data_IF_734034905248
#
_entry.id   IF_734034905248
#
_cell.length_a   1.000
_cell.length_b   1.000
_cell.length_c   1.000
_cell.angle_alpha   90.00
_cell.angle_beta   90.00
_cell.angle_gamma   90.00
#
_symmetry.space_group_name_H-M   'P 1'
#
loop_
_entity.id
_entity.type
_entity.pdbx_description
1 polymer ?
#
# COMPACT_ATOMS: atom_id res chain seq x y z
N UNK A 1 32.02 -53.39 -10.97
CA UNK A 1 32.28 -51.83 -10.14
C UNK A 1 33.02 -52.03 -8.97
N UNK A 2 34.30 -51.23 -8.76
CA UNK A 2 35.08 -50.83 -8.02
C UNK A 2 34.38 -50.58 -6.79
N UNK A 3 34.62 -50.46 -5.82
CA UNK A 3 34.18 -50.38 -4.22
C UNK A 3 34.89 -48.93 -4.28
N UNK A 4 35.45 -48.05 -4.88
CA UNK A 4 35.87 -46.99 -4.62
C UNK A 4 34.65 -46.17 -5.34
N UNK A 5 34.27 -46.64 -6.51
CA UNK A 5 32.83 -45.89 -7.72
C UNK A 5 31.54 -46.01 -6.75
N UNK A 6 31.45 -47.08 -6.31
CA UNK A 6 30.20 -47.06 -5.04
C UNK A 6 30.43 -46.14 -4.05
N UNK A 7 31.55 -45.29 -3.12
CA UNK A 7 31.43 -44.97 -2.70
C UNK A 7 31.27 -43.37 -2.66
N UNK A 8 32.13 -43.54 -4.04
CA UNK A 8 31.91 -42.03 -4.98
C UNK A 8 30.48 -41.35 -4.95
N UNK A 9 29.40 -42.43 -5.29
CA UNK A 9 28.02 -42.51 -5.99
C UNK A 9 27.61 -42.62 -4.45
N UNK A 10 27.93 -43.11 -3.52
CA UNK A 10 26.97 -42.59 -2.54
C UNK A 10 27.29 -41.42 -1.75
N UNK A 11 28.46 -40.96 -1.76
CA UNK A 11 28.92 -39.65 -1.00
C UNK A 11 28.16 -38.79 -1.70
N UNK A 12 27.90 -38.78 -3.31
CA UNK A 12 27.43 -37.64 -4.28
C UNK A 12 26.07 -37.75 -3.94
N UNK A 13 25.33 -38.71 -3.45
CA UNK A 13 23.89 -38.79 -3.68
C UNK A 13 23.58 -38.53 -2.04
N UNK A 14 24.13 -38.82 -1.07
CA UNK A 14 24.03 -38.33 0.34
C UNK A 14 24.00 -36.56 0.38
N UNK A 15 25.19 -35.62 -0.55
CA UNK A 15 25.18 -34.28 -0.64
C UNK A 15 24.02 -34.27 -1.69
N UNK A 16 23.95 -34.62 -2.79
CA UNK A 16 22.77 -34.33 -3.17
C UNK A 16 21.38 -34.39 -2.35
N UNK A 17 20.76 -35.29 -1.69
CA UNK A 17 20.08 -35.69 -0.22
C UNK A 17 19.67 -34.46 0.93
N UNK A 18 21.39 -33.98 1.27
CA UNK A 18 21.26 -32.56 2.39
C UNK A 18 20.70 -31.55 1.40
N UNK A 19 21.25 -31.16 0.21
CA UNK A 19 21.18 -30.20 -0.62
C UNK A 19 19.39 -29.98 -1.00
N UNK A 20 19.10 -30.96 -0.96
CA UNK A 20 17.06 -31.30 -1.65
C UNK A 20 16.67 -30.88 -0.23
N UNK A 21 16.65 -31.31 1.01
CA UNK A 21 16.25 -31.46 2.27
C UNK A 21 16.14 -30.03 2.95
N UNK A 22 17.77 -29.39 2.67
CA UNK A 22 17.42 -28.01 3.20
C UNK A 22 16.75 -26.88 2.11
N UNK A 23 16.73 -27.20 0.63
CA UNK A 23 15.72 -27.05 0.00
C UNK A 23 14.23 -26.97 0.48
N UNK A 24 13.82 -27.90 0.67
CA UNK A 24 12.88 -28.22 1.43
C UNK A 24 12.08 -27.54 2.51
N UNK A 25 13.13 -27.46 3.47
CA UNK A 25 13.24 -27.00 4.77
C UNK A 25 13.14 -25.35 4.61
N UNK A 26 13.15 -24.59 3.56
CA UNK A 26 13.57 -23.04 3.23
C UNK A 26 12.22 -22.89 2.48
N UNK A 27 11.59 -23.64 1.84
CA UNK A 27 10.24 -23.64 1.63
C UNK A 27 9.09 -23.83 2.19
N UNK A 28 9.52 -25.06 3.41
CA UNK A 28 8.37 -25.43 4.29
C UNK A 28 7.87 -23.91 4.66
N UNK A 29 8.75 -22.57 5.14
CA UNK A 29 8.72 -21.76 6.28
C UNK A 29 7.87 -20.73 5.22
N UNK A 30 8.19 -20.37 3.93
CA UNK A 30 7.31 -19.57 3.06
C UNK A 30 5.85 -20.71 2.60
N UNK A 31 6.03 -21.22 2.69
CA UNK A 31 4.94 -22.35 2.63
C UNK A 31 3.85 -22.05 4.02
N UNK A 32 4.30 -22.30 5.10
CA UNK A 32 3.30 -21.70 6.41
C UNK A 32 2.96 -20.90 6.62
N UNK A 33 3.95 -19.43 6.36
CA UNK A 33 3.60 -17.98 6.24
C UNK A 33 2.83 -17.63 4.89
N UNK A 34 2.44 -18.40 3.72
CA UNK A 34 1.95 -18.22 2.66
C UNK A 34 0.42 -18.76 3.70
N UNK A 35 -0.23 -19.58 4.25
CA UNK A 35 -0.88 -20.28 4.53
C UNK A 35 -1.80 -19.34 5.40
N UNK A 36 -0.86 -18.77 6.51
CA UNK A 36 -1.62 -17.67 7.42
C UNK A 36 -2.23 -16.82 6.59
N UNK A 37 -1.34 -15.94 5.99
CA UNK A 37 -1.71 -14.59 4.83
C UNK A 37 -2.98 -15.24 3.82
N UNK A 38 -3.20 -16.50 3.61
CA UNK A 38 -3.92 -16.03 2.67
C UNK A 38 -5.38 -16.66 3.25
N UNK A 39 -5.00 -17.40 4.55
CA UNK A 39 -6.59 -17.08 5.35
C UNK A 39 -7.25 -16.56 5.81
N UNK A 40 -6.43 -14.95 6.29
CA UNK A 40 -6.74 -13.75 6.41
C UNK A 40 -7.53 -13.02 5.32
N UNK A 41 -6.47 -13.02 4.36
CA UNK A 41 -7.29 -12.90 2.88
C UNK A 41 -8.54 -13.28 3.05
N UNK A 42 -8.47 -14.55 2.69
CA UNK A 42 -10.08 -15.01 2.08
C UNK A 42 -10.82 -14.31 3.26
N UNK A 43 -10.78 -14.63 4.41
CA UNK A 43 -11.81 -14.22 5.76
C UNK A 43 -12.05 -12.73 5.21
N UNK A 44 -11.50 -11.65 4.68
CA UNK A 44 -11.76 -10.42 4.37
C UNK A 44 -12.36 -10.72 3.45
N UNK A 45 -12.09 -11.51 2.14
CA UNK A 45 -13.09 -11.50 0.84
C UNK A 45 -14.39 -12.31 0.73
N UNK A 46 -14.60 -13.17 2.02
CA UNK A 46 -15.92 -13.59 2.75
C UNK A 46 -17.05 -12.74 2.89
N UNK A 47 -16.56 -11.08 3.04
CA UNK A 47 -17.55 -10.53 4.02
C UNK A 47 -17.26 -10.69 5.29
N UNK A 48 -16.40 -11.16 6.17
CA UNK A 48 -16.69 -11.22 7.86
C UNK A 48 -16.40 -9.69 7.86
N UNK A 49 -17.55 -9.51 9.09
CA UNK A 49 -17.44 -8.12 9.63
C UNK A 49 -15.94 -7.52 10.02
N UNK A 50 -15.13 -6.56 9.51
CA UNK A 50 -14.18 -6.49 9.92
C UNK A 50 -14.01 -5.71 10.98
N UNK A 51 -14.89 -4.99 11.38
CA UNK A 51 -14.83 -4.02 12.43
C UNK A 51 -14.47 -4.32 13.43
N UNK A 52 -14.74 -5.60 14.43
CA UNK A 52 -13.85 -5.82 15.44
C UNK A 52 -12.40 -6.17 15.49
N UNK A 53 -12.57 -6.38 13.97
CA UNK A 53 -10.86 -6.84 13.84
C UNK A 53 -9.99 -5.21 14.32
N UNK A 54 -10.46 -4.41 13.39
CA UNK A 54 -9.64 -3.20 13.45
C UNK A 54 -10.00 -2.60 14.40
N UNK A 55 -10.79 -3.00 15.80
CA UNK A 55 -11.01 -2.38 16.71
C UNK A 55 -9.90 -2.50 17.75
N UNK A 56 -9.72 -3.94 17.36
CA UNK A 56 -8.35 -4.55 17.92
C UNK A 56 -7.17 -4.18 17.55
N UNK A 57 -6.75 -4.03 16.23
CA UNK A 57 -5.63 -3.67 15.65
C UNK A 57 -5.20 -2.43 16.22
N UNK A 58 -6.39 -1.09 16.40
CA UNK A 58 -6.47 0.12 16.98
C UNK A 58 -5.95 -0.42 18.38
N UNK A 59 -6.42 -0.63 19.16
CA UNK A 59 -6.15 -1.31 20.81
C UNK A 59 -4.70 -1.57 20.86
N UNK A 60 -3.96 -2.82 19.54
CA UNK A 60 -2.91 -2.92 19.85
C UNK A 60 -1.90 -2.07 19.42
N UNK A 61 -2.26 -1.25 18.23
CA UNK A 61 -1.36 -0.02 18.46
C UNK A 61 -1.42 0.76 19.51
N UNK A 62 -2.45 1.31 20.04
CA UNK A 62 -2.05 2.15 21.26
C UNK A 62 -1.48 1.23 22.82
N UNK A 63 -1.82 0.10 22.57
CA UNK A 63 -1.30 -0.29 23.58
C UNK A 63 0.91 -0.67 23.27
N UNK A 64 1.20 -1.11 21.86
CA UNK A 64 2.15 -1.06 21.49
C UNK A 64 3.12 0.15 21.92
N UNK A 65 2.22 1.57 21.41
CA UNK A 65 2.95 3.17 21.30
C UNK A 65 2.77 2.72 23.05
N UNK A 66 2.33 2.96 23.88
CA UNK A 66 2.67 3.40 25.41
C UNK A 66 3.59 2.44 25.67
N UNK A 67 3.41 1.11 25.72
CA UNK A 67 4.20 0.00 25.85
C UNK A 67 5.91 0.53 25.79
N UNK A 68 5.98 1.08 24.67
CA UNK A 68 7.28 1.66 23.79
C UNK A 68 7.69 2.50 24.63
N UNK A 69 7.08 3.94 24.87
CA UNK A 69 7.50 5.04 25.58
C UNK A 69 7.50 4.92 26.85
N UNK A 70 6.59 3.77 28.10
CA UNK A 70 6.19 4.46 29.22
C UNK A 70 6.40 2.55 29.69
N UNK A 71 7.17 2.15 30.81
CA UNK A 71 7.34 1.02 31.30
C UNK A 71 6.66 1.16 32.56
N UNK A 72 5.89 0.07 32.69
CA UNK A 72 5.15 -0.37 34.05
C UNK A 72 5.83 0.43 35.47
N UNK A 73 7.26 0.20 35.26
CA UNK A 73 7.79 0.57 36.05
C UNK A 73 8.63 2.32 36.20
N UNK A 74 8.12 2.97 35.67
CA UNK A 74 8.10 4.49 35.49
C UNK A 74 7.41 5.41 36.32
N UNK A 75 7.86 6.44 37.38
CA UNK A 75 6.82 6.35 37.95
C UNK A 75 5.94 7.82 37.08
N UNK A 76 4.98 8.54 37.45
CA UNK A 76 4.07 9.46 36.17
C UNK A 76 4.86 10.63 36.04
N UNK A 77 5.66 11.03 36.64
CA UNK A 77 6.30 12.50 36.85
C UNK A 77 7.37 12.04 35.42
N UNK A 78 7.85 10.88 35.29
CA UNK A 78 8.01 10.70 34.36
C UNK A 78 8.69 10.35 33.00
N UNK A 79 7.02 10.27 33.06
CA UNK A 79 6.80 9.57 31.23
C UNK A 79 7.08 10.79 30.14
N UNK A 80 7.52 10.10 29.16
CA UNK A 80 7.59 11.04 28.37
C UNK A 80 6.66 11.35 27.38
N UNK A 81 5.47 11.70 27.35
CA UNK A 81 4.59 12.15 26.77
C UNK A 81 4.81 12.44 25.51
N UNK A 82 6.02 13.37 25.06
CA UNK A 82 6.41 13.90 23.55
C UNK A 82 7.07 13.07 22.76
N UNK A 83 7.23 11.56 23.39
CA UNK A 83 7.79 10.17 22.77
C UNK A 83 6.72 9.60 22.36
N UNK A 84 5.65 9.20 23.08
CA UNK A 84 4.45 8.92 22.76
C UNK A 84 3.76 9.92 21.52
N UNK A 85 3.55 11.03 21.79
CA UNK A 85 2.73 11.69 20.94
C UNK A 85 3.60 11.31 19.74
N UNK A 86 4.63 11.45 19.17
CA UNK A 86 5.26 11.20 18.16
C UNK A 86 5.31 9.94 17.81
N UNK A 87 5.32 9.05 18.61
CA UNK A 87 4.77 7.90 17.77
C UNK A 87 3.26 7.88 17.79
N UNK A 88 2.39 7.86 18.03
CA UNK A 88 1.24 7.39 18.10
C UNK A 88 0.31 8.31 17.12
N UNK A 89 0.84 9.64 17.18
CA UNK A 89 -0.26 10.91 16.28
C UNK A 89 -0.39 10.69 15.16
N UNK A 90 0.75 10.34 14.09
CA UNK A 90 0.89 10.17 13.01
C UNK A 90 0.27 8.41 12.82
N UNK A 91 -0.43 7.41 13.10
CA UNK A 91 -1.08 6.54 13.31
C UNK A 91 -2.61 6.96 13.45
N UNK A 92 -2.40 7.26 14.68
CA UNK A 92 -3.88 7.52 14.90
C UNK A 92 -3.97 9.15 15.46
N UNK A 93 -4.88 10.07 14.67
CA UNK A 93 -4.79 11.18 14.75
C UNK A 93 -5.39 11.63 16.09
N UNK A 94 -5.04 11.87 16.88
CA UNK A 94 -5.92 11.54 18.34
C UNK A 94 -5.26 13.30 18.75
N UNK A 95 -6.03 14.28 19.38
CA UNK A 95 -5.45 15.46 20.42
C UNK A 95 -4.19 15.02 21.10
N UNK A 96 -2.80 16.76 21.09
CA UNK A 96 -1.28 16.13 21.41
C UNK A 96 -2.31 15.14 23.40
N UNK A 97 -1.40 14.84 23.99
CA UNK A 97 -1.15 14.15 25.31
C UNK A 97 -0.62 15.31 26.23
N UNK A 98 -1.70 15.98 26.60
CA UNK A 98 -1.63 16.73 27.92
C UNK A 98 -1.36 16.49 29.14
N UNK A 99 -0.56 16.68 30.29
CA UNK A 99 -0.72 16.59 32.07
C UNK A 99 -2.09 16.47 31.96
N UNK A 100 -2.70 17.90 32.03
CA UNK A 100 -4.14 18.07 31.98
C UNK A 100 -5.04 17.10 31.46
N UNK A 101 -4.89 16.41 30.23
CA UNK A 101 -6.10 15.45 29.58
C UNK A 101 -5.83 14.05 29.98
N UNK A 102 -4.92 13.91 31.12
CA UNK A 102 -4.35 12.73 31.80
C UNK A 102 -4.56 12.84 33.26
N UNK A 103 -5.10 14.13 33.60
CA UNK A 103 -5.24 13.92 35.15
C UNK A 103 -5.95 12.69 35.96
N UNK A 104 -6.81 12.66 35.37
CA UNK A 104 -7.52 11.06 36.39
C UNK A 104 -6.83 9.98 36.02
N UNK A 105 -5.24 10.10 35.34
CA UNK A 105 -4.54 8.28 35.08
C UNK A 105 -3.65 8.22 35.89
N UNK A 106 -3.50 7.54 36.83
CA UNK A 106 -2.53 7.01 37.81
C UNK A 106 -1.08 6.19 37.47
N UNK A 107 -1.79 5.09 36.10
CA UNK A 107 -1.17 4.19 36.32
C UNK A 107 -0.98 3.64 34.38
N UNK A 108 0.10 3.08 33.93
CA UNK A 108 0.37 3.23 32.64
C UNK A 108 -0.97 2.16 32.01
N UNK A 109 -1.60 1.18 32.72
CA UNK A 109 -2.86 0.16 32.61
C UNK A 109 -4.08 0.98 32.41
N UNK A 110 -3.63 1.98 32.82
CA UNK A 110 -5.46 3.50 32.94
C UNK A 110 -5.15 4.54 32.06
N UNK A 111 -3.77 4.60 31.73
CA UNK A 111 -3.53 5.78 30.49
C UNK A 111 -3.59 4.82 29.00
N UNK A 112 -3.03 3.35 28.93
CA UNK A 112 -3.74 2.61 27.87
C UNK A 112 -5.24 2.35 27.62
N UNK A 113 -5.80 2.24 28.53
CA UNK A 113 -7.63 2.23 28.78
C UNK A 113 -8.19 3.44 28.08
N UNK A 114 -7.74 4.57 28.80
CA UNK A 114 -8.28 5.83 28.58
C UNK A 114 -7.76 6.42 27.00
N UNK A 115 -6.46 5.78 26.14
CA UNK A 115 -6.21 6.63 25.03
C UNK A 115 -7.24 5.58 24.22
N UNK A 116 -7.30 4.37 24.08
CA UNK A 116 -7.77 3.05 23.74
C UNK A 116 -9.53 3.53 23.15
N UNK A 117 -10.53 4.23 24.45
CA UNK A 117 -11.45 4.65 24.30
C UNK A 117 -11.69 5.68 23.42
N UNK A 118 -10.44 6.62 23.62
CA UNK A 118 -10.19 8.30 22.92
C UNK A 118 -10.16 7.78 21.30
N UNK A 119 -9.35 6.53 20.84
CA UNK A 119 -9.16 6.20 19.53
C UNK A 119 -10.31 5.43 18.92
N UNK A 120 -11.06 4.66 19.97
CA UNK A 120 -12.23 3.86 19.31
C UNK A 120 -13.23 4.85 19.46
N UNK A 121 -13.66 5.88 20.01
CA UNK A 121 -14.45 7.29 19.57
C UNK A 121 -14.17 8.33 18.63
N UNK A 122 -12.49 7.92 18.29
CA UNK A 122 -12.49 8.91 16.87
C UNK A 122 -12.94 7.83 15.53
N UNK A 123 -12.71 6.88 15.69
CA UNK A 123 -13.15 5.86 14.71
C UNK A 123 -14.32 5.87 14.62
N UNK A 124 -15.38 5.58 15.05
CA UNK A 124 -16.50 5.67 15.23
C UNK A 124 -17.14 7.24 14.90
N UNK A 125 -16.61 8.12 15.25
CA UNK A 125 -16.60 9.32 14.76
C UNK A 125 -17.13 9.52 12.87
N UNK A 126 -15.39 8.70 12.90
CA UNK A 126 -15.36 8.17 11.26
C UNK A 126 -16.55 7.69 10.93
N UNK A 127 -16.94 7.01 11.29
CA UNK A 127 -17.83 5.83 10.96
C UNK A 127 -19.27 6.68 10.18
N UNK A 128 -19.26 7.49 10.80
CA UNK A 128 -20.76 8.45 10.93
C UNK A 128 -20.45 9.69 10.02
N UNK A 129 -18.81 10.10 9.57
CA UNK A 129 -18.73 10.83 8.26
C UNK A 129 -19.53 10.62 6.79
N UNK A 130 -19.39 9.04 7.20
CA UNK A 130 -19.91 8.62 5.66
C UNK A 130 -21.35 7.80 5.46
N UNK A 131 -21.94 8.74 4.21
CA UNK A 131 -23.36 8.69 4.38
C UNK A 131 -24.31 6.98 4.56
N UNK A 132 -24.00 5.99 4.26
CA UNK A 132 -24.08 4.72 4.05
C UNK A 132 -22.79 3.96 4.72
N UNK A 133 -23.31 3.28 5.48
CA UNK A 133 -22.11 2.68 6.37
C UNK A 133 -21.58 1.35 5.51
N UNK A 134 -22.62 0.93 4.82
CA UNK A 134 -21.86 -0.39 3.97
C UNK A 134 -20.73 0.31 2.96
N UNK A 135 -20.49 1.31 2.75
CA UNK A 135 -19.41 2.20 1.99
C UNK A 135 -18.48 2.23 2.58
N UNK A 136 -18.45 2.21 4.35
CA UNK A 136 -17.30 2.25 5.00
C UNK A 136 -16.86 0.77 5.42
N UNK A 137 -17.91 0.39 5.03
CA UNK A 137 -17.47 -1.41 5.51
C UNK A 137 -16.17 -2.22 4.14
N UNK A 138 -17.25 -1.33 3.06
CA UNK A 138 -16.57 -1.70 2.01
C UNK A 138 -14.92 -1.00 1.84
N UNK A 139 -14.68 0.31 2.11
CA UNK A 139 -13.39 1.12 2.49
C UNK A 139 -12.50 0.49 3.60
N UNK A 140 -13.12 -0.41 4.77
CA UNK A 140 -12.21 -1.03 5.55
C UNK A 140 -11.74 -2.56 4.39
N UNK A 141 -12.46 -3.09 3.59
CA UNK A 141 -11.71 -4.03 3.22
C UNK A 141 -10.99 -4.15 2.00
N UNK A 142 -11.48 -2.90 0.82
CA UNK A 142 -10.73 -2.50 0.17
C UNK A 142 -9.07 -2.11 1.14
N UNK A 143 -9.17 -1.19 1.86
CA UNK A 143 -7.64 -0.98 2.49
C UNK A 143 -6.93 -2.38 3.08
N UNK A 144 -7.83 -3.19 3.89
CA UNK A 144 -7.12 -4.08 4.06
C UNK A 144 -6.57 -5.30 3.31
N UNK A 145 -7.27 -5.19 2.25
CA UNK A 145 -6.46 -6.19 1.23
C UNK A 145 -5.50 -5.50 0.70
N UNK A 146 -5.37 -4.05 0.31
CA UNK A 146 -4.42 -3.40 -0.72
C UNK A 146 -3.32 -3.44 0.51
N UNK A 147 -3.57 -3.30 1.74
CA UNK A 147 -2.18 -3.45 2.96
C UNK A 147 -1.79 -4.63 3.34
N UNK A 148 -2.81 -5.84 2.84
CA UNK A 148 -2.22 -7.36 2.90
C UNK A 148 -1.25 -7.96 1.71
N UNK A 149 -1.94 -7.49 0.69
CA UNK A 149 -1.28 -7.87 -0.63
C UNK A 149 0.05 -7.10 -0.85
N UNK A 150 0.42 -5.80 -0.68
CA UNK A 150 1.91 -5.18 -0.37
C UNK A 150 2.66 -5.26 0.20
N UNK A 151 2.62 -5.98 1.60
CA UNK A 151 3.32 -6.30 2.54
C UNK A 151 3.55 -7.30 2.37
N UNK A 152 2.77 -8.32 1.60
CA UNK A 152 3.08 -9.75 1.41
C UNK A 152 3.88 -9.49 0.44
N UNK A 153 3.74 -9.21 -0.71
CA UNK A 153 4.50 -8.65 -1.80
C UNK A 153 6.38 -8.73 -1.40
N UNK A 154 6.35 -7.21 -0.38
CA UNK A 154 7.77 -6.75 0.23
C UNK A 154 7.83 -8.04 0.82
N UNK A 155 7.62 -8.39 1.30
CA UNK A 155 7.74 -9.58 2.63
C UNK A 155 8.60 -11.30 1.88
N UNK A 156 7.96 -11.07 0.64
CA UNK A 156 8.08 -12.36 -0.23
C UNK A 156 9.84 -12.00 -0.75
N UNK A 157 9.76 -10.55 -1.12
CA UNK A 157 11.09 -10.21 -2.02
C UNK A 157 12.08 -10.05 -1.20
N UNK A 158 11.82 -9.48 0.27
CA UNK A 158 12.65 -10.03 1.50
C UNK A 158 13.45 -11.61 1.78
N UNK A 159 12.65 -12.42 1.97
CA UNK A 159 12.59 -13.64 2.34
C UNK A 159 13.61 -13.98 1.36
N UNK A 160 13.57 -13.52 -0.11
CA UNK A 160 14.38 -14.34 -1.01
C UNK A 160 15.62 -13.62 -0.91
N UNK A 161 15.83 -12.81 -0.93
CA UNK A 161 16.75 -11.60 -0.42
C UNK A 161 17.95 -12.74 1.02
N UNK A 162 17.10 -12.62 1.78
CA UNK A 162 17.78 -13.48 2.96
C UNK A 162 18.09 -14.91 2.65
N UNK A 163 17.21 -15.70 1.61
CA UNK A 163 17.40 -16.81 0.95
C UNK A 163 19.18 -17.25 0.45
N UNK A 164 19.25 -15.64 -0.21
CA UNK A 164 20.44 -15.56 -0.77
C UNK A 164 21.95 -15.32 -0.17
N UNK A 165 20.77 -14.50 0.97
CA UNK A 165 22.79 -14.52 1.96
C UNK A 165 22.92 -14.92 2.86
N UNK A 166 21.90 -16.06 3.47
CA UNK A 166 22.20 -16.68 4.37
C UNK A 166 23.28 -17.79 4.36
N UNK A 167 23.35 -18.42 3.26
CA UNK A 167 24.87 -19.15 3.33
C UNK A 167 25.80 -18.39 3.91
N UNK A 168 26.04 -17.81 3.71
CA UNK A 168 27.67 -17.00 4.64
C UNK A 168 27.46 -17.33 5.96
N UNK A 169 26.01 -17.26 6.67
CA UNK A 169 26.48 -17.61 8.13
C UNK A 169 26.75 -19.05 8.51
N UNK A 170 27.33 -19.85 7.31
CA UNK A 170 27.82 -21.16 7.55
C UNK A 170 29.40 -20.55 7.95
N UNK A 171 29.89 -19.59 7.41
CA UNK A 171 30.81 -19.25 7.74
C UNK A 171 31.44 -18.80 9.35
N UNK A 172 30.03 -18.90 10.31
CA UNK A 172 30.30 -18.36 11.99
C UNK A 172 29.71 -19.79 12.19
N UNK A 173 29.80 -21.16 11.70
CA UNK A 173 29.47 -22.04 12.52
C UNK A 173 28.04 -22.46 12.70
N UNK A 174 27.22 -21.41 12.27
CA UNK A 174 25.64 -21.26 12.49
C UNK A 174 24.94 -22.20 11.70
N UNK A 175 24.20 -23.08 11.63
CA UNK A 175 23.12 -23.63 10.48
C UNK A 175 22.01 -23.00 9.99
N UNK A 176 22.51 -22.44 8.67
CA UNK A 176 22.16 -21.49 7.66
C UNK A 176 20.30 -22.13 7.84
N UNK A 177 19.84 -23.28 7.57
CA UNK A 177 18.76 -23.59 7.87
C UNK A 177 17.89 -22.70 9.45
N UNK A 178 18.48 -23.39 10.29
CA UNK A 178 18.07 -22.41 11.52
C UNK A 178 18.41 -21.62 11.60
N UNK A 179 19.12 -20.39 11.22
CA UNK A 179 19.49 -19.02 11.22
C UNK A 179 18.05 -18.26 10.13
N UNK A 180 17.68 -19.04 8.82
CA UNK A 180 16.76 -18.68 7.96
C UNK A 180 15.24 -19.16 8.76
N UNK A 181 15.27 -20.11 9.22
CA UNK A 181 13.98 -19.93 9.88
C UNK A 181 13.22 -19.00 11.28
N UNK A 182 14.80 -18.78 11.88
CA UNK A 182 14.62 -17.29 13.23
C UNK A 182 14.53 -16.34 12.19
N UNK A 183 15.22 -15.88 11.64
CA UNK A 183 14.75 -14.29 10.43
C UNK A 183 13.62 -14.23 10.23
N UNK A 184 13.40 -15.36 9.65
CA UNK A 184 11.78 -15.53 8.64
C UNK A 184 10.97 -15.30 9.17
N UNK A 185 10.57 -15.96 10.90
CA UNK A 185 10.00 -15.15 11.51
C UNK A 185 9.79 -14.16 11.98
N UNK A 186 10.66 -13.71 12.39
CA UNK A 186 11.40 -12.46 13.13
C UNK A 186 10.81 -11.16 11.87
N UNK A 187 10.74 -11.45 10.87
CA UNK A 187 10.39 -10.77 9.76
C UNK A 187 9.13 -10.96 9.12
N UNK A 188 8.47 -11.78 9.35
CA UNK A 188 6.69 -12.43 9.25
C UNK A 188 6.52 -11.29 10.42
N UNK A 189 6.87 -11.11 11.64
CA UNK A 189 5.93 -10.56 12.49
C UNK A 189 6.62 -9.12 12.12
N UNK A 190 7.53 -8.78 12.07
CA UNK A 190 7.30 -7.46 11.74
C UNK A 190 6.69 -7.03 10.63
N UNK A 191 6.35 -8.25 9.37
CA UNK A 191 5.13 -7.85 8.34
C UNK A 191 3.84 -7.52 8.86
N UNK A 192 3.39 -8.37 9.66
CA UNK A 192 2.31 -8.23 10.09
C UNK A 192 1.73 -7.39 11.05
N UNK A 193 2.53 -7.06 11.96
CA UNK A 193 2.81 -5.60 12.77
C UNK A 193 2.83 -4.59 12.03
N UNK A 194 3.21 -4.23 11.04
CA UNK A 194 2.95 -3.50 9.55
C UNK A 194 1.57 -3.35 8.84
N UNK A 195 1.33 -4.64 8.76
CA UNK A 195 0.07 -4.48 8.65
C UNK A 195 -0.92 -4.09 9.21
N UNK A 196 -1.26 -3.80 10.48
CA UNK A 196 -2.04 -3.46 11.74
C UNK A 196 -1.45 -2.06 11.70
N UNK A 197 -0.28 -1.70 11.81
CA UNK A 197 -0.20 -0.22 11.67
C UNK A 197 -0.59 0.72 10.33
N UNK A 198 0.16 -0.07 8.96
CA UNK A 198 -0.53 0.79 7.76
C UNK A 198 -2.01 0.98 7.71
N UNK A 199 -2.52 -0.40 8.20
CA UNK A 199 -4.28 -0.21 7.91
C UNK A 199 -5.10 0.82 9.10
N UNK A 200 -4.48 0.90 10.07
CA UNK A 200 -5.13 1.79 10.91
C UNK A 200 -4.84 2.93 10.47
N UNK A 201 -3.37 3.61 10.15
CA UNK A 201 -3.10 4.92 9.68
C UNK A 201 -3.91 4.91 8.66
N UNK A 202 -3.92 4.00 7.36
CA UNK A 202 -4.68 4.55 6.30
C UNK A 202 -6.63 5.13 6.90
N UNK A 203 -6.72 4.01 7.28
CA UNK A 203 -8.48 3.89 7.98
C UNK A 203 -8.47 5.40 8.85
N UNK A 204 -7.50 6.04 9.80
CA UNK A 204 -7.99 7.23 10.35
C UNK A 204 -7.57 8.25 9.84
N UNK A 205 -6.84 8.34 8.67
CA UNK A 205 -6.29 9.37 8.01
C UNK A 205 -7.33 9.85 6.43
N UNK A 206 -8.00 8.70 6.30
CA UNK A 206 -8.89 8.88 4.99
C UNK A 206 -10.05 10.01 5.09
N UNK A 207 -10.56 10.65 4.44
CA UNK A 207 -11.11 12.13 4.16
C UNK A 207 -12.21 11.71 3.30
N UNK A 208 -13.55 12.40 3.29
CA UNK A 208 -14.54 11.92 2.69
C UNK A 208 -14.44 13.32 1.53
N UNK A 209 -13.98 13.15 0.28
CA UNK A 209 -14.17 14.26 -0.44
C UNK A 209 -15.66 14.26 -0.87
N UNK A 210 -16.18 15.65 -0.32
CA UNK A 210 -17.78 15.52 -0.10
C UNK A 210 -17.48 17.06 -1.97
N UNK A 211 -17.76 16.07 -3.22
CA UNK A 211 -17.48 16.73 -4.47
C UNK A 211 -19.10 17.81 -4.44
N UNK A 212 -18.36 19.00 -3.74
CA UNK A 212 -19.00 20.16 -3.94
C UNK A 212 -19.57 20.15 -5.51
N UNK A 213 -20.41 19.83 -5.42
CA UNK A 213 -21.19 20.59 -6.91
C UNK A 213 -21.72 21.48 -6.96
N UNK A 214 -20.51 22.30 -8.00
CA UNK A 214 -20.70 23.53 -7.93
C UNK A 214 -22.20 24.08 -8.54
N UNK A 215 -23.38 24.91 -7.88
CA UNK A 215 -24.18 25.28 -8.38
C UNK A 215 -23.56 26.34 -9.21
N UNK A 216 -24.24 26.13 -10.59
CA UNK A 216 -23.72 27.31 -11.54
C UNK A 216 -24.94 28.19 -10.70
N UNK A 217 -24.23 29.08 -10.12
CA UNK A 217 -24.48 30.51 -9.56
C UNK A 217 -25.05 31.86 -10.62
N UNK A 218 -24.42 31.44 -11.93
CA UNK A 218 -24.85 32.23 -13.24
C UNK A 218 -25.86 31.34 -14.21
N UNK A 219 -26.84 31.10 -14.40
CA UNK A 219 -27.68 30.96 -15.41
C UNK A 219 -27.10 32.16 -16.75
N UNK A 220 -26.34 31.88 -17.40
CA UNK A 220 -26.07 32.53 -18.39
C UNK A 220 -27.46 33.26 -19.14
N UNK A 221 -28.01 34.36 -18.75
CA UNK A 221 -28.98 35.29 -19.14
C UNK A 221 -28.86 36.10 -20.57
N UNK A 222 -28.66 35.76 -21.44
CA UNK A 222 -28.29 36.03 -22.62
C UNK A 222 -26.47 36.47 -22.88
N UNK A 223 -25.89 36.16 -24.12
CA UNK A 223 -25.02 36.58 -24.84
C UNK A 223 -25.38 38.42 -25.40
N UNK A 224 -24.70 39.07 -24.87
CA UNK A 224 -24.81 40.11 -25.99
C UNK A 224 -24.76 39.89 -27.50
N UNK A 225 -25.16 39.64 -27.92
CA UNK A 225 -25.24 39.64 -29.43
C UNK A 225 -25.98 40.95 -30.13
N UNK A 226 -25.83 41.69 -30.00
CA UNK A 226 -25.96 42.52 -30.53
C UNK A 226 -26.45 42.24 -32.10
N UNK A 227 -27.65 42.69 -33.06
CA UNK A 227 -27.40 42.26 -34.35
C UNK A 227 -26.57 43.15 -35.21
N UNK A 228 -25.38 43.03 -34.94
CA UNK A 228 -24.38 43.47 -36.23
C UNK A 228 -24.33 43.13 -37.19
N UNK A 229 -23.89 43.40 -38.49
CA UNK A 229 -23.99 42.57 -39.54
C UNK A 229 -22.88 41.50 -39.88
N UNK A 230 -23.59 40.59 -40.37
CA UNK A 230 -23.24 38.93 -40.11
C UNK A 230 -21.62 39.02 -41.06
N UNK A 231 -20.62 38.85 -40.03
CA UNK A 231 -19.27 38.61 -40.04
C UNK A 231 -19.02 37.10 -40.98
N UNK A 232 -19.04 37.33 -41.76
CA UNK A 232 -18.75 36.11 -43.00
C UNK A 232 -17.66 35.80 -42.12
N UNK A 233 -18.05 34.13 -42.21
CA UNK A 233 -17.10 33.12 -41.51
C UNK A 233 -15.61 32.92 -42.91
N UNK A 234 -14.41 32.50 -41.93
CA UNK A 234 -13.38 32.64 -42.73
C UNK A 234 -13.85 31.75 -44.37
N UNK A 235 -13.31 32.54 -45.09
CA UNK A 235 -13.36 32.03 -46.50
C UNK A 235 -13.20 30.81 -47.06
N UNK A 236 -13.67 29.87 -47.08
CA UNK A 236 -12.85 28.65 -47.68
C UNK A 236 -12.67 28.45 -49.13
N UNK A 237 -11.62 28.94 -49.47
CA UNK A 237 -10.70 28.69 -50.40
C UNK A 237 -11.63 27.73 -51.04
N UNK A 238 -11.97 28.27 -52.69
CA UNK A 238 -12.69 27.14 -53.48
C UNK A 238 -11.62 26.87 -54.78
N UNK A 239 -10.41 27.21 -54.37
CA UNK A 239 -9.57 26.55 -55.70
C UNK A 239 -8.70 25.31 -55.09
N UNK A 240 -9.02 24.15 -55.77
CA UNK A 240 -7.93 23.13 -55.31
C UNK A 240 -6.51 23.68 -55.57
N UNK A 241 -5.78 23.36 -54.43
CA UNK A 241 -4.28 23.29 -54.14
C UNK A 241 -3.58 22.40 -54.88
N UNK A 242 -2.90 22.73 -55.89
CA UNK A 242 -2.58 21.72 -57.04
C UNK A 242 -0.80 21.70 -56.08
N UNK A 243 -0.66 20.19 -56.47
CA UNK A 243 0.69 19.82 -55.73
C UNK A 243 1.59 19.39 -56.92
N UNK A 244 3.22 19.53 -56.28
CA UNK A 244 3.90 18.99 -57.21
C UNK A 244 4.09 17.92 -58.50
N UNK A 245 2.89 16.46 -57.58
CA UNK A 245 2.94 15.35 -58.70
C UNK A 245 1.84 14.97 -58.54
N UNK A 246 0.73 15.88 -59.15
CA UNK A 246 -0.61 16.30 -59.66
C UNK A 246 -0.29 16.43 -61.07
N UNK A 247 -1.18 15.57 -61.96
CA UNK A 247 -1.82 15.90 -63.04
C UNK A 247 -1.83 17.54 -63.48
N UNK A 248 -0.97 17.93 -64.46
CA UNK A 248 -0.76 19.30 -64.77
C UNK A 248 -2.01 19.59 -65.26
N UNK A 249 -3.14 20.78 -64.67
CA UNK A 249 -4.01 21.45 -65.30
C UNK A 249 -4.10 21.75 -66.75
N UNK A 250 -2.78 22.12 -67.34
CA UNK A 250 -2.87 22.51 -69.04
C UNK A 250 -3.00 21.44 -69.62
N UNK A 251 -3.44 19.94 -69.31
CA UNK A 251 -4.00 18.84 -70.40
C UNK A 251 -2.88 18.40 -70.82
N UNK A 252 -1.63 18.16 -70.36
CA UNK A 252 -0.12 17.98 -71.04
C UNK A 252 0.59 16.60 -70.80
N UNK A 253 -0.55 16.04 -69.86
CA UNK A 253 -0.70 14.66 -69.21
C UNK A 253 0.73 14.43 -68.32
N UNK A 254 1.64 15.66 -68.14
CA UNK A 254 2.75 15.71 -67.00
C UNK A 254 2.40 16.09 -65.79
N UNK A 255 3.11 15.83 -64.82
CA UNK A 255 2.99 16.38 -63.66
C UNK A 255 3.59 17.49 -63.33
N UNK A 256 2.46 18.22 -62.85
CA UNK A 256 2.97 19.70 -62.05
C UNK A 256 3.67 20.25 -62.66
N UNK A 257 5.01 19.66 -61.67
CA UNK A 257 6.39 19.95 -61.22
C UNK A 257 7.37 20.14 -62.36
N UNK A 258 6.52 19.17 -63.35
CA UNK A 258 7.93 18.89 -64.71
C UNK A 258 7.06 19.75 -65.74
N UNK A 259 5.83 20.45 -65.47
CA UNK A 259 5.00 21.15 -66.37
C UNK A 259 5.37 22.83 -66.35
N UNK A 260 3.92 23.37 -65.90
CA UNK A 260 3.85 24.72 -65.71
C UNK A 260 3.98 25.16 -64.35
N UNK A 261 4.32 24.27 -62.98
CA UNK A 261 5.01 24.21 -62.18
C UNK A 261 6.52 24.65 -62.26
N UNK A 262 7.55 24.43 -63.07
CA UNK A 262 8.54 24.40 -63.49
C UNK A 262 9.36 25.89 -63.29
N UNK A 263 8.26 26.96 -64.16
CA UNK A 263 8.38 28.21 -63.59
C UNK A 263 8.30 29.03 -62.58
N UNK A 264 7.81 28.42 -61.52
CA UNK A 264 7.52 29.38 -60.64
C UNK A 264 8.64 29.31 -59.39
#
# INVERSE_FOLDING_TARGET
PSSAASDVYKRQEYNNYGIRKNLLEYDQVNNDQREIIYKERMSVLNGDSMRDAIFKMIQDQVEKAVDTCISTEIPREEWDLHELDELLLPIIPLEPITEESISDVKNSKELKQHLKEKAVLLYEAKETEFPEIEQFRELERVVLLKVIDRKWMDHIDDMDQLKQGIGLQALGQRDPVVQYKMMGYDMFDEMTAGITEDTVRLLMHIQVEQKVEREQVAKVTGTNKDEGPSVKGPARRTEKKIYPNDPCPCGSGKKYKNCCGRKA
#
